data_IF_986901944468
#
_entry.id   IF_986901944468
#
_cell.length_a   1.000
_cell.length_b   1.000
_cell.length_c   1.000
_cell.angle_alpha   90.00
_cell.angle_beta   90.00
_cell.angle_gamma   90.00
#
_symmetry.space_group_name_H-M   'P 1'
#
loop_
_entity.id
_entity.type
_entity.pdbx_description
1 polymer ?
#
# COMPACT_ATOMS: atom_id res chain seq x y z
N UNK A 1 -25.24 5.25 -6.33
CA UNK A 1 -24.44 3.96 -7.00
C UNK A 1 -23.41 4.69 -8.25
N UNK A 2 -23.29 6.01 -8.84
CA UNK A 2 -22.23 6.17 -9.59
C UNK A 2 -20.46 6.71 -8.72
N UNK A 3 -20.46 6.93 -7.92
CA UNK A 3 -19.28 7.44 -7.06
C UNK A 3 -18.77 6.52 -6.15
N UNK A 4 -18.77 4.93 -6.11
CA UNK A 4 -18.40 4.28 -5.69
C UNK A 4 -17.35 3.59 -6.21
N UNK A 5 -17.56 3.02 -7.70
CA UNK A 5 -16.88 3.23 -8.94
C UNK A 5 -16.10 4.00 -8.93
N UNK A 6 -15.81 4.91 -9.08
CA UNK A 6 -14.95 6.22 -9.35
C UNK A 6 -14.10 6.29 -8.22
N UNK A 7 -13.93 6.51 -7.08
CA UNK A 7 -13.32 6.10 -5.49
C UNK A 7 -12.67 4.89 -6.05
N UNK A 8 -13.45 3.42 -6.41
CA UNK A 8 -12.63 2.11 -6.15
C UNK A 8 -11.40 2.29 -7.70
N UNK A 9 -11.57 2.83 -8.64
CA UNK A 9 -10.91 2.89 -10.04
C UNK A 9 -9.44 3.90 -9.53
N UNK A 10 -9.74 5.24 -8.53
CA UNK A 10 -8.86 6.19 -8.22
C UNK A 10 -7.99 5.24 -7.14
N UNK A 11 -8.31 4.33 -6.46
CA UNK A 11 -7.88 3.06 -5.94
C UNK A 11 -6.97 2.23 -6.11
N UNK A 12 -6.97 1.98 -6.88
CA UNK A 12 -6.65 0.92 -8.07
C UNK A 12 -5.20 1.68 -8.40
N UNK A 13 -5.54 3.24 -9.24
CA UNK A 13 -4.71 3.68 -9.88
C UNK A 13 -3.63 4.31 -9.15
N UNK A 14 -3.77 4.81 -7.36
CA UNK A 14 -2.74 5.10 -6.72
C UNK A 14 -1.88 4.08 -5.54
N UNK A 15 -2.69 2.74 -6.12
CA UNK A 15 -1.37 1.09 -5.84
C UNK A 15 -0.84 1.05 -7.13
N UNK A 16 -1.08 1.39 -8.08
CA UNK A 16 -0.34 0.97 -9.89
C UNK A 16 0.95 2.27 -9.24
N UNK A 17 0.49 3.64 -9.09
CA UNK A 17 1.24 4.43 -9.23
C UNK A 17 2.61 4.49 -7.61
N UNK A 18 1.94 3.66 -6.67
CA UNK A 18 3.24 3.18 -5.70
C UNK A 18 3.93 2.17 -6.05
N UNK A 19 3.54 1.63 -6.62
CA UNK A 19 4.39 0.13 -7.36
C UNK A 19 5.21 0.27 -8.09
N UNK A 20 5.17 1.34 -9.05
CA UNK A 20 5.98 1.77 -10.16
C UNK A 20 7.29 2.53 -9.30
N UNK A 21 6.94 3.26 -8.50
CA UNK A 21 7.83 4.17 -7.91
C UNK A 21 8.75 3.37 -6.83
N UNK A 22 8.35 2.02 -6.62
CA UNK A 22 9.23 1.44 -5.47
C UNK A 22 10.06 1.06 -7.07
N UNK A 23 9.57 0.49 -7.97
CA UNK A 23 9.94 -0.38 -9.14
C UNK A 23 11.11 0.62 -9.74
N UNK A 24 10.59 2.15 -9.78
CA UNK A 24 11.88 2.99 -10.43
C UNK A 24 13.08 3.51 -9.69
N UNK A 25 12.70 4.39 -8.12
CA UNK A 25 13.42 4.23 -7.61
C UNK A 25 14.61 3.17 -7.08
N UNK A 26 14.34 1.62 -7.71
CA UNK A 26 14.97 0.46 -7.17
C UNK A 26 14.77 0.18 -5.81
N UNK A 27 13.89 0.97 -5.29
CA UNK A 27 13.69 0.78 -3.60
C UNK A 27 13.27 -0.49 -3.49
N UNK A 28 14.01 -1.54 -3.06
CA UNK A 28 13.68 -2.82 -2.09
C UNK A 28 13.65 -2.38 -0.68
N UNK A 29 12.40 -3.28 -0.32
CA UNK A 29 11.87 -2.97 1.36
C UNK A 29 13.37 -3.09 2.23
N UNK A 30 14.55 -4.09 1.72
CA UNK A 30 15.87 -4.00 2.65
C UNK A 30 16.39 -2.44 2.08
N UNK A 31 16.71 -1.68 1.40
CA UNK A 31 16.72 -0.34 0.79
C UNK A 31 16.02 0.49 1.85
N UNK A 32 15.03 0.62 2.02
CA UNK A 32 14.18 1.42 2.75
C UNK A 32 14.29 1.05 4.23
N UNK A 33 14.73 -0.24 4.70
CA UNK A 33 14.72 -0.51 6.11
C UNK A 33 15.72 -0.28 6.57
N UNK A 34 17.10 -0.34 5.88
CA UNK A 34 17.79 0.31 6.02
C UNK A 34 18.30 1.88 6.22
N UNK A 35 17.92 2.68 5.39
CA UNK A 35 17.76 4.27 5.29
C UNK A 35 17.01 4.31 6.73
N UNK A 36 15.57 3.41 7.30
CA UNK A 36 14.80 4.44 8.12
C UNK A 36 15.48 3.17 9.58
N UNK A 37 16.32 2.82 9.56
CA UNK A 37 16.99 1.74 10.76
C UNK A 37 15.65 1.28 11.06
N UNK A 38 14.55 0.49 10.35
CA UNK A 38 13.58 -0.58 10.92
C UNK A 38 14.05 -1.68 10.78
N UNK A 39 13.54 -2.81 11.53
CA UNK A 39 13.65 -4.26 11.36
C UNK A 39 12.49 -4.95 11.01
N UNK A 40 12.87 -5.92 9.83
CA UNK A 40 11.61 -6.82 9.12
C UNK A 40 10.87 -7.17 10.13
N UNK A 41 10.78 -7.44 11.10
CA UNK A 41 9.32 -7.64 12.23
C UNK A 41 8.32 -5.99 12.28
N UNK A 42 8.60 -4.67 12.14
CA UNK A 42 8.10 -3.74 12.24
C UNK A 42 7.54 -3.72 10.69
N UNK A 43 8.24 -3.50 9.60
CA UNK A 43 7.44 -3.71 8.27
C UNK A 43 6.71 -5.07 8.15
N UNK A 44 6.52 -6.29 8.93
CA UNK A 44 5.27 -7.21 8.30
C UNK A 44 4.10 -6.73 9.37
N UNK A 45 4.73 -5.69 10.73
CA UNK A 45 3.46 -5.01 11.23
C UNK A 45 2.82 -3.92 10.63
N UNK A 46 3.59 -3.61 10.24
CA UNK A 46 3.16 -1.90 9.01
C UNK A 46 2.18 -3.15 7.98
N UNK A 47 2.92 -4.06 7.15
CA UNK A 47 2.12 -4.22 6.07
C UNK A 47 0.64 -5.11 6.63
N UNK A 48 0.67 -5.86 7.40
CA UNK A 48 -0.32 -6.39 8.19
C UNK A 48 -1.43 -5.34 8.62
N UNK A 49 -1.09 -4.22 9.20
CA UNK A 49 -1.58 -2.76 9.63
C UNK A 49 -2.64 -2.22 8.30
N UNK A 50 -1.56 -2.29 6.82
CA UNK A 50 -1.87 -1.45 5.82
C UNK A 50 -3.27 -2.79 5.23
N UNK A 51 -2.67 -3.86 5.18
CA UNK A 51 -3.45 -5.00 5.01
C UNK A 51 -5.06 -5.02 5.72
N UNK A 52 -5.26 -4.49 6.67
CA UNK A 52 -6.53 -4.51 7.74
C UNK A 52 -7.10 -3.53 7.17
N UNK A 53 -6.41 -2.39 6.78
CA UNK A 53 -7.18 -1.08 6.51
C UNK A 53 -7.43 -1.06 5.22
N UNK A 54 -6.95 -2.16 4.15
CA UNK A 54 -7.26 -1.90 2.81
C UNK A 54 -8.66 -3.39 2.76
N UNK A 55 -8.74 -4.19 3.51
CA UNK A 55 -9.84 -4.92 4.36
C UNK A 55 -10.84 -4.14 4.20
N UNK A 56 -10.81 -3.66 5.61
CA UNK A 56 -12.26 -2.62 6.12
C UNK A 56 -12.62 -1.76 4.69
N UNK A 57 -11.52 -1.32 4.00
CA UNK A 57 -11.98 -0.25 2.76
C UNK A 57 -12.68 -0.76 2.05
N UNK A 58 -12.26 -2.21 1.55
CA UNK A 58 -12.99 -3.58 0.61
C UNK A 58 -14.30 -3.30 1.20
N UNK A 59 -14.65 -4.02 2.31
CA UNK A 59 -15.66 -4.15 3.20
C UNK A 59 -16.75 -2.95 3.40
N UNK A 60 -15.96 -1.61 3.58
CA UNK A 60 -16.81 -0.82 3.57
C UNK A 60 -17.47 0.20 2.05
N UNK A 61 -16.99 -0.86 1.39
CA UNK A 61 -17.03 -0.35 -0.35
C UNK A 61 -18.62 -1.20 -0.95
N UNK A 62 -18.12 -2.64 -0.29
CA UNK A 62 -19.10 -3.16 -0.32
C UNK A 62 -20.76 -2.84 0.32
#
# INVERSE_FOLDING_TARGET
MMNKKNGFIKLIIIIIVALLLMKYFGVTISGILAYFHLTWAEIIGWFNMAWNWFIDLFNSVK
#
